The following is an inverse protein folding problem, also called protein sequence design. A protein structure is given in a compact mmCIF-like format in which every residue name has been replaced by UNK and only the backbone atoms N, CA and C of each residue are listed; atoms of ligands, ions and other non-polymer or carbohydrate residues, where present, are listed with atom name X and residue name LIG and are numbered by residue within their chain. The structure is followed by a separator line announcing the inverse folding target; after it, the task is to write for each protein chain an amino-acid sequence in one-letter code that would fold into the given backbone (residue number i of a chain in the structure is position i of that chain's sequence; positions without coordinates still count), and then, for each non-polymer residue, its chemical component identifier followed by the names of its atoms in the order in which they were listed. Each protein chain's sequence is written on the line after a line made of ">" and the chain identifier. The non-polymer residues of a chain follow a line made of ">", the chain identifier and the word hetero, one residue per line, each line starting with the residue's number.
data_IF_106390408367
#
_entry.id   IF_106390408367
#
_cell.length_a   1.000
_cell.length_b   1.000
_cell.length_c   1.000
_cell.angle_alpha   90.00
_cell.angle_beta   90.00
_cell.angle_gamma   90.00
#
_symmetry.space_group_name_H-M   'P 1'
#
loop_
_entity.id
_entity.type
_entity.pdbx_description
1 polymer ?
#
# COMPACT_ATOMS: atom_id res chain seq x y z
N UNK A 1 -10.84 6.57 -13.89
CA UNK A 1 -9.66 7.54 -14.45
C UNK A 1 -9.03 6.82 -13.89
N UNK A 2 -8.12 5.53 -13.27
CA UNK A 2 -6.47 5.02 -12.92
C UNK A 2 -5.67 4.43 -13.53
N UNK A 3 -5.51 4.24 -15.06
CA UNK A 3 -4.74 4.00 -15.46
C UNK A 3 -3.61 4.94 -15.72
N UNK A 4 -2.26 4.38 -15.57
CA UNK A 4 -1.71 5.14 -15.67
C UNK A 4 -1.08 5.02 -17.19
N UNK A 5 -0.63 5.71 -18.18
CA UNK A 5 -0.13 4.84 -19.71
C UNK A 5 1.25 5.51 -19.72
N UNK A 6 2.42 4.64 -19.96
CA UNK A 6 3.43 5.60 -21.13
C UNK A 6 3.78 5.84 -22.01
N UNK A 7 3.53 6.91 -22.00
CA UNK A 7 3.95 7.54 -23.81
C UNK A 7 5.24 7.45 -24.44
N UNK A 8 5.71 7.84 -23.25
CA UNK A 8 7.19 7.71 -23.92
C UNK A 8 8.51 7.70 -22.97
N UNK A 9 9.56 6.72 -22.94
CA UNK A 9 10.49 6.60 -21.36
C UNK A 9 11.91 6.80 -22.38
N UNK A 10 12.57 7.73 -20.95
CA UNK A 10 13.90 8.47 -22.03
C UNK A 10 14.70 8.08 -20.70
N UNK A 11 15.25 7.08 -20.85
CA UNK A 11 16.44 6.06 -19.95
C UNK A 11 17.64 7.22 -19.70
N UNK A 12 18.41 7.50 -20.39
CA UNK A 12 18.79 8.67 -20.53
C UNK A 12 20.37 8.52 -19.87
N UNK A 13 20.58 8.82 -18.46
CA UNK A 13 22.16 8.46 -17.44
C UNK A 13 21.81 7.17 -17.22
N UNK A 14 20.50 6.22 -17.14
CA UNK A 14 20.28 4.81 -16.00
C UNK A 14 20.13 4.05 -17.37
N UNK A 15 20.68 4.59 -18.78
CA UNK A 15 20.88 3.43 -19.94
C UNK A 15 22.27 2.55 -19.22
N UNK A 16 22.81 3.19 -19.05
CA UNK A 16 24.23 2.78 -18.48
C UNK A 16 25.27 2.85 -17.14
N UNK A 17 23.70 3.02 -16.36
CA UNK A 17 23.80 3.29 -15.28
C UNK A 17 24.79 2.09 -14.49
N UNK A 18 25.70 2.25 -13.47
CA UNK A 18 25.68 0.86 -12.82
C UNK A 18 26.53 1.32 -11.31
N UNK A 19 26.00 1.38 -10.58
CA UNK A 19 25.45 2.24 -9.24
C UNK A 19 26.78 1.21 -8.12
N UNK A 20 27.63 1.97 -7.62
CA UNK A 20 28.05 1.36 -6.34
C UNK A 20 28.01 1.64 -5.33
N UNK A 21 27.24 0.77 -4.53
CA UNK A 21 26.76 1.16 -3.15
C UNK A 21 28.30 1.63 -2.69
N UNK A 22 28.24 3.22 -1.40
CA UNK A 22 29.26 3.73 -0.43
C UNK A 22 28.87 2.47 0.81
N UNK A 23 30.26 1.65 1.74
CA UNK A 23 30.34 1.02 2.38
C UNK A 23 29.33 1.35 3.39
N UNK A 24 28.99 2.23 3.87
CA UNK A 24 27.75 2.99 4.79
C UNK A 24 27.02 2.60 4.13
N UNK A 25 26.24 2.34 3.51
CA UNK A 25 24.94 1.88 2.85
C UNK A 25 24.73 0.78 2.53
N UNK A 26 26.16 -0.23 2.81
CA UNK A 26 25.71 -1.79 2.36
C UNK A 26 25.25 -2.46 3.86
N UNK A 27 25.01 -1.55 4.50
CA UNK A 27 24.77 -2.74 5.87
C UNK A 27 23.21 -1.63 6.24
N UNK A 28 22.42 -1.44 5.72
CA UNK A 28 21.14 -0.71 5.73
C UNK A 28 20.44 -1.84 5.68
N UNK A 29 19.38 -1.57 6.97
CA UNK A 29 18.31 -3.22 7.50
C UNK A 29 17.10 -2.54 6.44
N UNK A 30 16.80 -1.32 6.04
CA UNK A 30 15.88 -1.42 5.20
C UNK A 30 16.08 -1.07 3.99
N UNK A 31 15.27 -1.14 2.52
CA UNK A 31 15.67 -1.65 1.55
C UNK A 31 14.37 -1.23 0.63
N UNK A 32 14.46 0.02 0.02
CA UNK A 32 13.21 0.12 -0.76
C UNK A 32 13.91 0.57 -2.04
N UNK A 33 13.62 -0.63 -2.60
CA UNK A 33 13.59 -0.85 -4.07
C UNK A 33 13.08 -0.06 -5.03
N UNK A 34 13.38 1.11 -5.32
CA UNK A 34 12.35 2.32 -6.23
C UNK A 34 12.25 2.06 -7.49
N UNK A 35 11.22 2.18 -8.42
CA UNK A 35 10.56 2.00 -9.38
C UNK A 35 11.81 2.41 -10.11
N UNK A 36 12.99 1.28 -10.91
CA UNK A 36 13.58 1.34 -12.14
C UNK A 36 13.81 -0.36 -12.97
N UNK A 37 14.74 0.27 -13.90
CA UNK A 37 15.04 -1.69 -14.75
C UNK A 37 15.58 -2.54 -13.57
N UNK A 38 14.58 -4.03 -13.37
CA UNK A 38 14.92 -4.85 -13.02
C UNK A 38 16.24 -5.32 -12.66
N UNK A 39 17.02 -5.60 -13.61
CA UNK A 39 18.73 -6.02 -13.39
C UNK A 39 19.30 -5.00 -12.60
N UNK A 40 19.16 -3.79 -12.71
CA UNK A 40 19.30 -2.36 -12.04
C UNK A 40 19.18 -2.77 -10.20
N UNK A 41 18.08 -3.28 -9.91
CA UNK A 41 17.58 -3.27 -8.66
C UNK A 41 18.22 -4.47 -7.95
N UNK A 42 18.58 -5.66 -8.67
CA UNK A 42 18.78 -6.50 -8.58
C UNK A 42 20.64 -6.00 -8.15
N UNK A 43 21.18 -5.84 -9.12
CA UNK A 43 22.30 -4.94 -8.63
C UNK A 43 22.95 -4.15 -7.54
N UNK A 44 21.59 -2.89 -7.06
CA UNK A 44 21.99 -2.42 -5.43
C UNK A 44 21.77 -3.79 -4.58
N UNK A 45 20.64 -4.68 -4.63
CA UNK A 45 20.59 -5.66 -4.16
C UNK A 45 22.10 -6.78 -3.68
N UNK A 46 22.23 -7.11 -5.02
CA UNK A 46 23.73 -7.78 -4.59
C UNK A 46 24.83 -6.66 -3.69
N UNK A 47 25.07 -5.95 -3.62
CA UNK A 47 25.46 -4.86 -2.96
C UNK A 47 25.27 -4.62 -1.38
N UNK A 48 24.01 -4.95 -0.88
CA UNK A 48 23.31 -4.98 0.35
C UNK A 48 23.94 -6.13 1.22
N UNK A 49 24.08 -6.41 2.49
CA UNK A 49 24.63 -7.06 3.40
C UNK A 49 23.49 -7.52 4.70
N UNK A 50 22.85 -8.29 4.65
CA UNK A 50 22.02 -8.47 5.71
C UNK A 50 20.80 -7.58 5.63
N UNK A 51 19.79 -7.26 5.00
CA UNK A 51 18.72 -6.41 4.93
C UNK A 51 17.74 -7.01 5.69
N UNK A 52 17.28 -6.55 7.12
CA UNK A 52 16.32 -6.94 7.68
C UNK A 52 14.98 -6.93 7.22
N UNK A 53 14.54 -5.88 6.21
CA UNK A 53 12.96 -5.56 5.30
C UNK A 53 13.24 -5.35 3.66
N UNK A 54 13.13 -5.84 2.93
CA UNK A 54 13.18 -5.43 0.98
C UNK A 54 11.98 -4.91 0.47
N UNK A 55 11.35 -3.92 -0.04
CA UNK A 55 10.29 -3.19 -0.75
C UNK A 55 10.98 -2.87 -1.71
N UNK A 56 10.19 -3.61 -2.78
CA UNK A 56 10.28 -3.65 -4.37
C UNK A 56 8.40 -2.60 -4.75
N UNK A 57 8.91 -1.44 -5.60
CA UNK A 57 7.68 -1.68 -7.05
C UNK A 57 8.56 -1.37 -8.25
N UNK A 58 7.74 -1.29 -8.90
CA UNK A 58 7.78 -1.52 -10.71
C UNK A 58 6.67 -0.56 -11.55
N UNK A 59 6.62 -0.67 -13.03
CA UNK A 59 5.69 -0.11 -13.77
C UNK A 59 5.37 -1.52 -14.55
N UNK A 60 4.35 -1.27 -15.34
CA UNK A 60 3.84 -2.04 -16.53
C UNK A 60 4.91 -1.79 -17.47
N UNK A 61 5.51 -1.63 -17.99
CA UNK A 61 6.77 -1.43 -18.81
C UNK A 61 7.94 -2.16 -18.13
N UNK A 62 8.37 -2.05 -17.28
CA UNK A 62 9.59 -3.24 -16.63
C UNK A 62 9.05 -4.60 -16.97
N UNK A 63 7.45 -4.98 -16.36
CA UNK A 63 7.03 -6.11 -16.23
C UNK A 63 6.81 -6.97 -17.52
N UNK A 64 6.63 -5.99 -18.99
CA UNK A 64 6.45 -6.57 -20.12
C UNK A 64 7.43 -6.56 -20.85
N UNK A 65 8.93 -5.59 -19.99
CA UNK A 65 10.35 -5.96 -21.05
C UNK A 65 10.90 -6.23 -20.46
N UNK A 66 10.94 -6.50 -18.96
CA UNK A 66 12.27 -7.07 -18.15
C UNK A 66 11.81 -8.50 -17.42
N UNK A 67 10.90 -8.95 -17.92
CA UNK A 67 9.89 -9.90 -17.02
C UNK A 67 10.85 -10.93 -16.06
N UNK A 68 11.56 -11.56 -17.08
CA UNK A 68 12.67 -12.80 -16.64
C UNK A 68 13.39 -11.72 -15.26
N UNK A 69 13.93 -10.53 -15.57
CA UNK A 69 14.82 -10.12 -14.41
C UNK A 69 13.45 -9.79 -13.04
N UNK A 70 12.53 -9.31 -13.66
CA UNK A 70 11.28 -8.80 -12.47
C UNK A 70 11.48 -10.08 -11.54
N UNK A 71 11.01 -11.41 -12.39
CA UNK A 71 11.00 -12.46 -11.75
C UNK A 71 12.13 -13.01 -10.78
N UNK A 72 13.23 -12.55 -11.25
CA UNK A 72 14.31 -13.12 -10.27
C UNK A 72 14.40 -12.15 -9.18
N UNK A 73 13.59 -11.00 -9.36
CA UNK A 73 13.49 -9.65 -8.17
C UNK A 73 12.86 -10.23 -7.20
N UNK A 74 11.35 -10.75 -7.71
CA UNK A 74 10.64 -11.09 -6.25
C UNK A 74 10.68 -12.44 -5.40
N UNK A 75 11.69 -12.86 -6.14
CA UNK A 75 12.34 -14.61 -5.26
C UNK A 75 13.36 -13.60 -3.65
N UNK A 76 13.62 -12.54 -4.19
CA UNK A 76 14.79 -11.59 -3.17
C UNK A 76 14.59 -11.00 -2.38
N UNK A 77 13.06 -10.17 -2.61
CA UNK A 77 12.07 -8.94 -1.68
C UNK A 77 11.04 -9.82 -0.93
N UNK A 78 10.85 -8.98 0.27
CA UNK A 78 9.48 -9.40 1.08
C UNK A 78 8.45 -9.11 1.02
N UNK A 79 8.67 -7.53 0.36
CA UNK A 79 7.16 -7.16 0.01
C UNK A 79 7.40 -6.73 -1.43
N UNK A 80 6.32 -7.24 -1.95
CA UNK A 80 6.01 -6.10 -3.16
C UNK A 80 4.70 -5.25 -3.83
N UNK A 81 5.13 -4.03 -3.95
CA UNK A 81 3.92 -2.54 -3.76
C UNK A 81 3.66 -2.40 -5.25
N UNK A 82 2.51 -2.46 -5.63
CA UNK A 82 1.89 -2.50 -7.21
C UNK A 82 0.27 -2.10 -6.95
N UNK A 83 -0.04 -1.46 -8.31
CA UNK A 83 -1.30 -0.95 -8.58
C UNK A 83 -1.98 -2.54 -9.16
N UNK A 84 -3.10 -1.81 -9.04
CA UNK A 84 -4.74 -2.53 -9.45
C UNK A 84 -4.08 -3.61 -11.14
N UNK A 85 -3.39 -2.10 -12.25
CA UNK A 85 -3.02 -3.02 -13.29
C UNK A 85 -2.53 -3.60 -13.51
N UNK A 86 -1.19 -3.38 -12.77
CA UNK A 86 0.23 -4.06 -12.74
C UNK A 86 -0.10 -5.70 -12.27
N UNK A 87 -0.71 -5.67 -10.78
CA UNK A 87 -1.40 -6.96 -10.54
C UNK A 87 -1.92 -8.43 -11.03
N UNK A 88 -2.90 -7.40 -12.41
CA UNK A 88 -3.34 -7.97 -13.13
C UNK A 88 -2.77 -8.39 -14.60
N UNK A 89 -1.62 -7.76 -14.59
CA UNK A 89 -0.76 -8.43 -16.06
C UNK A 89 -0.18 -9.09 -15.23
N UNK A 90 0.53 -9.27 -14.25
CA UNK A 90 1.72 -10.07 -13.91
C UNK A 90 0.49 -11.60 -13.51
N UNK A 91 -0.60 -11.39 -13.32
CA UNK A 91 -1.17 -12.68 -12.91
C UNK A 91 -2.33 -13.02 -13.87
N UNK A 92 -2.62 -12.02 -14.72
CA UNK A 92 -3.82 -12.29 -15.38
C UNK A 92 -5.32 -12.46 -14.52
N UNK A 93 -5.50 -12.33 -13.59
CA UNK A 93 -6.63 -12.34 -12.59
C UNK A 93 -7.04 -11.12 -12.26
N UNK A 94 -8.08 -11.24 -13.26
CA UNK A 94 -8.88 -9.70 -12.66
C UNK A 94 -9.35 -9.76 -10.98
N UNK A 95 -10.01 -10.86 -10.09
CA UNK A 95 -9.99 -10.84 -8.77
C UNK A 95 -8.99 -10.56 -8.13
N UNK A 96 -8.91 -9.26 -7.24
CA UNK A 96 -7.37 -8.40 -6.68
C UNK A 96 -7.50 -9.75 -5.63
N UNK A 97 -7.86 -10.49 -4.58
CA UNK A 97 -7.92 -11.59 -3.73
C UNK A 97 -7.32 -12.76 -4.22
N UNK A 98 -7.62 -13.39 -5.82
CA UNK A 98 -6.58 -14.02 -5.75
C UNK A 98 -5.21 -13.35 -6.65
N UNK A 99 -5.59 -12.40 -7.57
CA UNK A 99 -4.22 -11.85 -7.92
C UNK A 99 -3.07 -11.92 -6.51
N UNK A 100 -3.00 -11.30 -5.27
CA UNK A 100 -2.47 -11.21 -4.38
C UNK A 100 -1.95 -12.37 -3.78
N UNK A 101 -2.74 -13.42 -3.75
CA UNK A 101 -2.30 -14.53 -3.78
C UNK A 101 -1.48 -15.46 -4.73
N UNK A 102 -1.64 -15.00 -5.54
CA UNK A 102 -0.93 -15.77 -7.01
C UNK A 102 0.65 -14.70 -6.96
N UNK A 103 0.39 -13.48 -6.59
CA UNK A 103 1.87 -13.15 -6.36
C UNK A 103 2.83 -13.74 -5.35
N UNK A 104 2.38 -13.85 -4.17
CA UNK A 104 3.42 -14.32 -3.07
C UNK A 104 3.76 -15.48 -3.38
N UNK A 105 3.31 -16.51 -4.22
CA UNK A 105 3.50 -17.71 -4.71
C UNK A 105 4.64 -17.50 -5.84
N UNK A 106 4.83 -15.90 -6.03
CA UNK A 106 6.26 -15.64 -7.30
C UNK A 106 7.31 -15.45 -6.33
N UNK A 107 7.24 -14.97 -4.97
CA UNK A 107 8.44 -15.14 -3.96
C UNK A 107 7.71 -14.33 -2.81
N UNK A 108 7.53 -12.89 -2.84
CA UNK A 108 7.45 -12.04 -1.86
C UNK A 108 6.57 -12.58 -0.33
N UNK A 109 6.72 -12.31 0.09
CA UNK A 109 6.36 -12.53 1.87
C UNK A 109 5.23 -12.13 2.06
N UNK A 110 5.01 -10.30 1.51
CA UNK A 110 4.00 -9.70 1.71
C UNK A 110 3.45 -9.21 0.40
N UNK A 111 2.56 -8.68 -0.42
CA UNK A 111 2.12 -7.75 -1.49
C UNK A 111 1.32 -6.94 -0.91
N UNK A 112 1.13 -5.56 -1.19
CA UNK A 112 0.21 -4.42 -1.41
C UNK A 112 -0.01 -4.12 -2.96
N UNK A 113 -1.20 -4.28 -3.05
CA UNK A 113 -2.22 -3.94 -4.44
C UNK A 113 -2.92 -2.44 -4.48
N UNK A 114 -2.44 -1.24 -4.77
CA UNK A 114 -3.14 -0.01 -4.79
C UNK A 114 -3.94 0.26 -5.51
N UNK A 115 -5.23 0.49 -5.55
CA UNK A 115 -6.57 0.54 -6.15
C UNK A 115 -6.71 1.87 -6.11
N UNK A 116 -5.86 2.79 -6.76
CA UNK A 116 -5.98 4.87 -6.19
C UNK A 116 -6.62 5.36 -5.69
N UNK A 117 -7.91 5.94 -5.63
CA UNK A 117 -9.19 6.04 -4.97
C UNK A 117 -9.76 5.47 -4.10
N UNK A 118 -9.68 3.82 -4.66
CA UNK A 118 -10.23 2.66 -3.78
C UNK A 118 -9.04 2.56 -2.13
N UNK A 119 -8.28 2.84 -2.11
CA UNK A 119 -7.28 2.33 -1.30
C UNK A 119 -6.25 1.25 -1.19
N UNK A 120 -6.49 0.60 -0.43
CA UNK A 120 -5.19 -0.76 -1.03
C UNK A 120 -5.34 -1.98 0.04
N UNK A 121 -4.89 -2.98 -0.65
CA UNK A 121 -5.13 -4.26 -0.36
C UNK A 121 -3.57 -4.86 0.24
N UNK A 122 -3.48 -5.48 1.18
CA UNK A 122 -2.49 -5.90 1.78
C UNK A 122 -2.88 -7.15 2.01
N UNK A 123 -1.82 -8.39 1.47
CA UNK A 123 -1.84 -9.69 1.74
C UNK A 123 -0.31 -10.49 2.59
N UNK A 124 -0.29 -11.11 3.35
CA UNK A 124 0.37 -12.14 3.72
C UNK A 124 0.02 -13.88 4.03
N UNK A 125 0.86 -14.05 4.70
CA UNK A 125 0.79 -15.90 4.56
C UNK A 125 -0.50 -16.30 5.37
N UNK A 126 -1.57 -15.83 5.79
CA UNK A 126 -2.74 -15.62 6.11
C UNK A 126 -3.46 -15.04 6.50
N UNK A 127 -3.10 -13.80 6.02
CA UNK A 127 -3.32 -12.73 6.79
C UNK A 127 -4.24 -11.81 5.57
N UNK A 128 -4.63 -11.18 5.68
CA UNK A 128 -5.45 -9.60 4.41
C UNK A 128 -5.65 -8.69 5.17
N UNK A 129 -5.59 -7.65 4.71
CA UNK A 129 -6.07 -6.08 5.42
C UNK A 129 -6.42 -4.93 3.79
N UNK A 130 -7.76 -5.08 4.24
CA UNK A 130 -8.13 -3.97 3.29
C UNK A 130 -8.30 -2.41 4.15
N UNK A 131 -6.92 -1.21 3.55
CA UNK A 131 -6.90 0.33 3.77
C UNK A 131 -7.96 1.06 3.06
N UNK A 132 -8.55 1.42 3.13
CA UNK A 132 -9.59 2.67 2.69
C UNK A 132 -8.61 3.99 1.98
N UNK A 133 -8.87 4.18 0.81
CA UNK A 133 -8.11 6.01 0.71
C UNK A 133 -8.59 6.71 1.80
N UNK A 134 -7.37 7.68 1.98
CA UNK A 134 -7.93 9.16 2.86
C UNK A 134 -9.27 9.90 1.58
N UNK A 135 -9.84 10.21 1.60
CA UNK A 135 -11.12 11.36 1.02
C UNK A 135 -10.31 12.67 0.72
N UNK A 136 -10.60 12.79 -0.38
CA UNK A 136 -10.11 14.22 -0.53
C UNK A 136 -10.79 14.63 -1.49
N UNK A 137 -11.37 16.25 -1.36
CA UNK A 137 -12.14 16.90 -2.19
C UNK A 137 -11.46 16.84 -3.50
N UNK A 138 -10.62 17.54 -3.73
CA UNK A 138 -9.54 17.30 -5.24
C UNK A 138 -8.62 17.03 -5.28
N UNK A 139 -8.16 16.07 -6.41
CA UNK A 139 -7.12 15.51 -5.95
C UNK A 139 -6.51 16.53 -7.54
N UNK A 140 -4.73 17.04 -7.52
CA UNK A 140 -4.51 18.10 -7.91
C UNK A 140 -3.78 17.12 -9.22
N UNK A 141 -2.50 16.46 -8.69
CA UNK A 141 -1.26 15.22 -9.09
C UNK A 141 -1.27 13.91 -9.08
N UNK A 142 -1.92 12.70 -9.83
CA UNK A 142 -1.44 11.63 -8.75
C UNK A 142 -0.07 11.37 -8.89
N UNK A 143 0.68 12.28 -9.48
CA UNK A 143 2.27 12.03 -9.66
C UNK A 143 3.02 11.79 -8.52
N UNK A 144 3.51 10.48 -8.73
CA UNK A 144 4.59 10.45 -7.25
C UNK A 144 3.58 9.73 -6.09
N UNK A 145 2.30 9.87 -5.82
CA UNK A 145 1.50 9.30 -4.77
C UNK A 145 2.23 7.64 -4.41
N UNK A 146 2.18 6.99 -5.84
CA UNK A 146 2.59 5.37 -4.98
C UNK A 146 4.17 5.29 -4.67
N UNK A 147 4.94 6.13 -4.97
CA UNK A 147 6.48 6.76 -4.22
C UNK A 147 5.96 7.02 -3.07
N UNK A 148 5.49 7.80 -2.61
CA UNK A 148 4.85 8.30 -1.19
C UNK A 148 4.55 7.76 -0.32
N UNK A 149 3.77 6.74 -1.16
CA UNK A 149 2.93 5.76 0.02
C UNK A 149 4.24 4.18 0.21
N UNK A 150 4.65 4.18 -0.51
CA UNK A 150 5.97 2.96 -0.55
C UNK A 150 6.81 3.71 0.83
N UNK A 151 7.47 5.39 0.42
CA UNK A 151 8.44 5.70 1.43
C UNK A 151 7.70 5.97 2.79
N UNK A 152 6.42 6.39 2.71
CA UNK A 152 5.39 6.49 4.22
C UNK A 152 5.62 5.24 5.14
N UNK A 153 5.43 4.16 4.60
CA UNK A 153 5.49 2.66 4.68
C UNK A 153 6.27 2.38 4.97
N UNK A 154 8.12 2.36 4.38
CA UNK A 154 9.14 2.32 4.69
C UNK A 154 9.77 2.81 5.81
N UNK A 155 9.23 4.34 5.74
CA UNK A 155 9.83 5.21 6.67
C UNK A 155 9.31 4.59 8.49
N UNK A 156 7.66 4.22 8.15
CA UNK A 156 7.57 4.16 9.31
C UNK A 156 7.71 2.79 10.16
N UNK A 157 8.40 1.90 9.27
CA UNK A 157 8.82 0.33 9.58
C UNK A 157 10.39 0.88 9.82
N UNK A 158 11.60 1.60 9.26
CA UNK A 158 12.14 2.08 9.96
C UNK A 158 12.34 2.56 11.07
N UNK A 159 11.21 3.91 11.50
CA UNK A 159 11.26 4.39 12.44
C UNK A 159 10.97 3.31 14.09
N UNK A 160 9.63 2.80 12.90
CA UNK A 160 9.63 1.40 14.67
C UNK A 160 10.02 -0.01 14.96
N UNK A 161 10.24 -0.32 13.29
CA UNK A 161 11.13 -1.50 13.47
C UNK A 161 12.88 -1.31 14.32
N UNK A 162 13.42 -0.47 14.68
CA UNK A 162 14.22 -0.25 16.11
C UNK A 162 14.64 -1.61 16.66
N UNK A 163 13.25 -2.14 17.48
CA UNK A 163 13.83 -2.55 18.14
C UNK A 163 12.78 -4.19 18.32
N UNK A 164 12.83 -4.82 17.02
CA UNK A 164 12.43 -6.26 17.21
C UNK A 164 13.04 -7.17 15.89
N UNK A 165 13.08 -8.22 16.18
CA UNK A 165 13.72 -9.75 15.15
C UNK A 165 13.01 -9.49 14.11
N UNK A 166 11.80 -9.05 14.01
CA UNK A 166 10.99 -9.58 12.75
C UNK A 166 9.59 -8.56 12.54
N UNK A 167 9.93 -7.98 10.81
CA UNK A 167 8.87 -7.07 10.71
C UNK A 167 7.36 -8.11 10.76
N UNK A 168 6.58 -7.98 11.65
CA UNK A 168 5.15 -8.53 11.52
C UNK A 168 3.82 -7.86 10.79
N UNK A 169 2.78 -8.65 10.62
CA UNK A 169 2.00 -8.44 9.50
C UNK A 169 1.25 -6.89 10.46
N UNK A 170 1.34 -6.63 11.79
CA UNK A 170 0.66 -6.41 12.46
C UNK A 170 1.15 -4.58 11.93
N UNK A 171 2.71 -4.44 12.48
CA UNK A 171 3.86 -3.22 11.73
C UNK A 171 3.34 -3.01 10.37
N UNK A 172 2.69 -4.03 9.41
CA UNK A 172 2.68 -3.27 8.09
C UNK A 172 1.32 -2.77 7.93
N UNK A 173 0.23 -3.22 8.56
CA UNK A 173 -1.10 -2.71 8.77
C UNK A 173 -0.91 -1.35 9.09
N UNK A 174 -0.04 -0.99 10.18
CA UNK A 174 0.32 0.57 10.91
C UNK A 174 0.79 0.87 9.75
N UNK A 175 1.89 0.61 8.92
CA UNK A 175 2.74 1.22 7.95
C UNK A 175 2.18 1.89 6.52
N UNK A 176 1.36 0.66 6.07
CA UNK A 176 0.06 1.08 4.79
C UNK A 176 -1.04 2.16 5.43
N UNK A 177 -1.13 2.19 6.71
CA UNK A 177 -2.47 3.65 7.05
C UNK A 177 -1.10 4.75 7.01
N UNK A 178 0.45 4.44 6.90
CA UNK A 178 0.88 5.82 7.66
C UNK A 178 1.56 5.93 6.01
N UNK A 179 1.70 5.28 5.35
CA UNK A 179 1.68 5.39 3.46
C UNK A 179 0.74 5.54 2.60
N UNK A 180 -0.58 5.49 3.24
CA UNK A 180 -2.21 5.97 2.79
C UNK A 180 -2.42 7.45 3.00
N UNK A 181 -1.72 7.85 3.90
CA UNK A 181 -1.64 9.22 4.61
C UNK A 181 -0.80 9.85 3.83
N UNK A 182 0.30 9.51 4.43
CA UNK A 182 1.54 10.05 2.84
C UNK A 182 1.42 10.83 1.57
N UNK A 183 0.91 9.97 0.78
CA UNK A 183 0.50 9.73 -0.45
C UNK A 183 -0.70 10.32 -0.29
N UNK A 184 -1.62 10.28 0.36
CA UNK A 184 -3.14 11.95 0.01
C UNK A 184 -2.20 13.18 0.12
N UNK A 185 -1.05 13.59 1.27
CA UNK A 185 -0.34 14.86 0.75
C UNK A 185 0.06 15.09 -0.61
N UNK A 186 0.85 13.92 -1.01
CA UNK A 186 0.99 14.36 -2.18
C UNK A 186 -0.09 14.72 -3.68
N UNK A 187 -1.17 13.91 -3.32
CA UNK A 187 -2.07 14.23 -4.18
C UNK A 187 -2.49 15.86 -4.24
N UNK A 188 -2.62 16.48 -2.89
CA UNK A 188 -2.80 17.90 -2.91
C UNK A 188 -2.22 18.87 -3.56
N UNK A 189 -0.83 18.63 -3.74
CA UNK A 189 -0.33 19.63 -5.03
C UNK A 189 0.51 19.40 -6.21
N UNK A 190 0.88 19.40 -7.21
CA UNK A 190 1.93 19.56 -8.11
C UNK A 190 3.26 19.09 -7.51
N UNK A 191 3.51 17.97 -8.32
CA UNK A 191 4.95 16.65 -7.87
C UNK A 191 5.09 17.12 -6.36
N UNK A 192 5.89 17.44 -5.65
CA UNK A 192 6.65 17.54 -4.08
C UNK A 192 6.68 18.28 -3.63
N UNK A 193 5.69 19.82 -3.96
CA UNK A 193 5.70 21.20 -3.44
C UNK A 193 4.78 21.09 -2.28
N UNK A 194 3.47 19.94 -1.97
CA UNK A 194 3.37 19.45 -0.71
C UNK A 194 4.06 19.56 0.56
N UNK A 195 5.27 18.56 0.11
CA UNK A 195 6.03 17.79 1.02
C UNK A 195 6.76 18.56 1.57
N UNK A 196 7.34 20.16 0.74
CA UNK A 196 8.04 20.74 1.38
C UNK A 196 8.07 21.65 2.16
N UNK A 197 6.43 22.13 2.23
CA UNK A 197 5.58 22.91 3.68
C UNK A 197 5.49 21.38 4.51
N UNK A 198 5.07 20.44 4.19
CA UNK A 198 4.38 19.28 4.90
C UNK A 198 5.35 18.84 6.60
N UNK A 199 4.52 20.08 7.68
CA UNK A 199 4.87 19.30 9.26
C UNK A 199 4.41 18.26 9.53
N UNK A 200 5.23 17.73 10.70
CA UNK A 200 5.02 16.05 11.34
C UNK A 200 3.64 16.36 11.79
N UNK A 201 3.27 17.79 12.68
CA UNK A 201 1.89 17.80 13.04
C UNK A 201 0.74 17.55 12.51
N UNK A 202 0.93 18.04 10.83
CA UNK A 202 -0.06 17.68 9.90
C UNK A 202 -0.44 15.79 9.81
N UNK A 203 0.97 15.49 9.35
CA UNK A 203 0.88 14.09 9.57
C UNK A 203 0.31 13.63 10.63
N UNK A 204 0.52 14.08 11.88
CA UNK A 204 -0.20 13.11 13.03
C UNK A 204 -1.59 13.59 13.42
N UNK A 205 -2.11 14.71 12.99
CA UNK A 205 -3.48 15.12 12.96
C UNK A 205 -4.30 14.22 11.57
N UNK A 206 -3.42 14.14 10.75
CA UNK A 206 -4.32 13.61 9.42
C UNK A 206 -4.39 11.83 9.67
N UNK A 207 -3.47 11.25 10.44
CA UNK A 207 -3.56 9.43 10.72
C UNK A 207 -4.33 9.98 12.22
N UNK A 208 -4.69 10.88 12.83
CA UNK A 208 -5.78 10.75 13.56
C UNK A 208 -7.19 10.45 12.85
N UNK A 209 -7.31 11.52 12.22
CA UNK A 209 -8.50 11.86 11.94
C UNK A 209 -8.74 10.48 10.86
N UNK A 210 -7.66 9.96 10.03
CA UNK A 210 -7.77 8.83 9.12
C UNK A 210 -8.21 7.70 10.37
N UNK A 211 -7.98 7.08 11.44
CA UNK A 211 -8.09 6.14 11.97
C UNK A 211 -9.61 6.24 12.84
N UNK A 212 -9.63 7.64 12.96
CA UNK A 212 -11.19 8.00 13.58
C UNK A 212 -12.21 7.17 12.46
N UNK A 213 -11.65 7.34 11.48
CA UNK A 213 -12.58 7.40 10.04
C UNK A 213 -13.14 5.76 9.78
N UNK A 214 -11.77 5.06 10.21
CA UNK A 214 -11.88 3.69 9.35
C UNK A 214 -12.05 2.55 10.81
N UNK A 215 -12.34 2.52 12.37
CA UNK A 215 -12.41 2.39 12.99
C UNK A 215 -13.97 2.52 13.14
N UNK A 216 -14.34 1.11 13.92
CA UNK A 216 -15.84 0.47 13.64
C UNK A 216 -15.60 0.12 15.11
N UNK A 217 -15.95 1.28 16.11
CA UNK A 217 -16.53 0.94 17.52
C UNK A 217 -17.73 0.26 17.69
N UNK A 218 -17.44 -1.20 17.51
CA UNK A 218 -18.86 -2.41 17.95
C UNK A 218 -19.04 -1.66 19.44
N UNK A 219 -20.57 -1.77 19.91
CA UNK A 219 -20.53 -1.32 21.16
C UNK A 219 -21.11 -3.07 21.46
N UNK A 220 -20.88 -3.67 22.79
CA UNK A 220 -21.03 -5.10 23.02
C UNK A 220 -22.07 -5.18 22.46
N UNK A 221 -22.64 -6.44 21.55
CA UNK A 221 -23.65 -7.07 21.07
C UNK A 221 -24.91 -7.67 22.38
N UNK A 222 -25.42 -6.18 22.61
CA UNK A 222 -26.93 -6.41 22.80
C UNK A 222 -27.66 -7.67 22.07
N UNK A 223 -27.93 -8.68 23.19
CA UNK A 223 -28.82 -9.81 22.01
C UNK A 223 -29.43 -9.12 21.28
N UNK A 224 -29.72 -8.90 19.77
CA UNK A 224 -30.91 -8.58 19.07
C UNK A 224 -31.33 -9.69 18.86
N UNK A 225 -32.87 -9.55 19.39
CA UNK A 225 -33.85 -10.12 19.83
C UNK A 225 -34.32 -10.45 18.76
N UNK A 226 -34.92 -11.90 17.78
CA UNK A 226 -34.83 -12.31 16.58
C UNK A 226 -36.22 -11.16 17.00
N UNK A 227 -36.85 -11.01 16.03
CA UNK A 227 -38.01 -10.47 15.53
C UNK A 227 -38.75 -11.89 14.98
N UNK A 228 -39.41 -12.32 16.01
CA UNK A 228 -40.31 -13.02 15.73
C UNK A 228 -41.46 -12.75 14.89
N UNK A 229 -41.82 -13.53 13.89
CA UNK A 229 -43.33 -12.57 12.61
C UNK A 229 -44.95 -13.07 13.38
N UNK A 230 -45.22 -12.07 14.14
CA UNK A 230 -46.29 -12.62 14.58
C UNK A 230 -47.16 -12.67 13.92
N UNK A 231 -47.88 -13.94 13.51
CA UNK A 231 -48.66 -14.24 11.60
C UNK A 231 -50.55 -14.05 12.74
N UNK A 232 -51.16 -12.96 12.11
CA UNK A 232 -52.88 -12.56 12.13
C UNK A 232 -53.21 -11.82 13.61
N UNK A 233 -54.47 -11.76 13.27
CA UNK A 233 -54.73 -10.36 12.80
C UNK A 233 -55.91 -9.46 13.62
N UNK A 234 -55.92 -8.30 13.08
CA UNK A 234 -57.05 -7.30 13.51
C UNK A 234 -57.81 -7.23 14.54
N UNK A 235 -57.57 -6.23 15.56
CA UNK A 235 -58.93 -5.67 15.85
C UNK A 235 -58.50 -3.98 16.36
N UNK A 236 -59.27 -3.04 16.19
CA UNK A 236 -59.37 -2.02 16.09
C UNK A 236 -59.36 -1.18 17.79
N UNK A 237 -58.98 -0.11 18.23
CA UNK A 237 -59.01 0.99 18.48
C UNK A 237 -58.50 1.89 18.98
N UNK A 238 -58.96 2.86 18.15
CA UNK A 238 -58.15 4.72 18.44
C UNK A 238 -58.68 5.36 20.11
N UNK A 239 -58.20 5.29 21.15
CA UNK A 239 -57.78 6.51 22.23
C UNK A 239 -56.79 7.17 22.42
N UNK A 240 -57.42 8.64 21.63
CA UNK A 240 -56.06 9.86 22.56
C UNK A 240 -55.98 9.81 23.87
N UNK A 241 -54.66 9.73 24.77
CA UNK A 241 -54.78 11.17 25.76
C UNK A 241 -53.43 11.33 26.21
N UNK A 242 -53.53 12.69 26.75
CA UNK A 242 -52.65 13.35 26.90
C UNK A 242 -52.46 13.28 28.38
N UNK A 243 -51.38 13.49 28.96
CA UNK A 243 -51.01 13.77 30.36
C UNK A 243 -49.49 14.06 30.20
#
# INVERSE_FOLDING_TARGET
>A
MNRRETLSLELNVFENFSPILPERYRSSPFVLLGNIAPALQLHVLDQVQAPQFIIANTIDFWIETAREDFLKLLKRIDMLILNEHEAQLLTGAINLIRAGRLLRELGPRFVVINKGEHGSLLFGENAFFSCPAFPLEEVQDPTGAGDSFAGGLIGYLAHTGKSGPQITFEHLRSAVLYGTVLASFNLESFSMDRFQMLTHSEIEERLLAFRLMIQCNSAPAERVRPIVSASSPVQSSVVLSIS
#
